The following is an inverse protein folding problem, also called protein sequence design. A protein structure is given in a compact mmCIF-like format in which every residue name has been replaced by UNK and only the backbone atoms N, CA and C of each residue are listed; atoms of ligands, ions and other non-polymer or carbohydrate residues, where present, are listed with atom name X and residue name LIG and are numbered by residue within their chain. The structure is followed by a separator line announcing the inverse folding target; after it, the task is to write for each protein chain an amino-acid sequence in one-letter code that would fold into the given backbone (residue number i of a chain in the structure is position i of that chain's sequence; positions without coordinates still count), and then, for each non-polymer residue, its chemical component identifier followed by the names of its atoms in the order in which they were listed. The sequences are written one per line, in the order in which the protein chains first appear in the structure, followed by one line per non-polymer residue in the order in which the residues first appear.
data_IF_097443460258
#
_entry.id   IF_097443460258
#
_cell.length_a   1.000
_cell.length_b   1.000
_cell.length_c   1.000
_cell.angle_alpha   90.00
_cell.angle_beta   90.00
_cell.angle_gamma   90.00
#
_symmetry.space_group_name_H-M   'P 1'
#
loop_
_entity.id
_entity.type
_entity.pdbx_description
1 polymer ?
#
# COMPACT_ATOMS: atom_id res chain seq x y z
N UNK A 1 14.88 4.61 -1.29
CA UNK A 1 15.78 4.58 -1.74
C UNK A 1 16.92 3.65 -0.85
N UNK A 2 17.06 2.62 -0.76
CA UNK A 2 17.98 1.70 0.29
C UNK A 2 19.61 1.41 -0.12
N UNK A 3 19.43 1.47 -1.61
CA UNK A 3 20.92 1.05 -1.96
C UNK A 3 21.93 2.04 -2.12
N UNK A 4 22.98 2.37 -1.03
CA UNK A 4 23.94 3.56 -1.51
C UNK A 4 24.75 3.60 -2.87
N UNK A 5 24.69 2.80 -3.96
CA UNK A 5 25.49 2.63 -4.80
C UNK A 5 24.39 3.08 -5.85
N UNK A 6 23.03 3.37 -5.96
CA UNK A 6 22.76 4.13 -6.73
C UNK A 6 21.56 4.84 -6.38
N UNK A 7 21.38 5.29 -5.26
CA UNK A 7 20.64 6.52 -4.46
C UNK A 7 21.41 8.10 -5.07
N UNK A 8 22.37 8.44 -5.20
CA UNK A 8 22.89 9.40 -6.03
C UNK A 8 22.36 9.78 -7.27
N UNK A 9 22.06 8.57 -8.12
CA UNK A 9 21.76 8.94 -9.21
C UNK A 9 20.38 8.59 -9.66
N UNK A 10 19.73 7.77 -8.82
CA UNK A 10 18.43 7.79 -8.97
C UNK A 10 17.59 8.70 -8.36
N UNK A 11 18.54 9.44 -7.38
CA UNK A 11 17.56 10.68 -6.09
C UNK A 11 17.72 12.44 -7.41
N UNK A 12 18.51 12.09 -7.62
CA UNK A 12 18.72 13.62 -8.56
C UNK A 12 17.76 13.66 -9.68
N UNK A 13 17.62 12.15 -10.55
CA UNK A 13 16.45 11.91 -11.37
C UNK A 13 15.31 11.90 -10.71
N UNK A 14 14.63 11.92 -9.64
CA UNK A 14 13.44 12.03 -8.75
C UNK A 14 13.10 13.21 -8.69
N UNK A 15 14.37 13.97 -7.97
CA UNK A 15 14.65 15.17 -7.49
C UNK A 15 13.67 16.10 -9.09
N UNK A 16 14.74 15.92 -9.94
CA UNK A 16 14.13 17.15 -11.33
C UNK A 16 12.55 16.23 -11.65
N UNK A 17 12.08 15.22 -11.80
CA UNK A 17 10.85 14.93 -11.81
C UNK A 17 9.91 15.62 -10.66
N UNK A 18 10.36 15.65 -9.39
CA UNK A 18 9.26 16.48 -8.27
C UNK A 18 9.47 17.74 -8.74
N UNK A 19 10.36 18.27 -9.07
CA UNK A 19 10.42 19.77 -9.35
C UNK A 19 9.67 19.97 -10.60
N UNK A 20 9.18 19.10 -11.66
CA UNK A 20 8.66 19.19 -13.08
C UNK A 20 7.20 18.92 -13.18
N UNK A 21 6.80 18.08 -12.40
CA UNK A 21 5.70 16.68 -12.37
C UNK A 21 4.51 17.98 -12.25
N UNK A 22 4.03 18.92 -11.12
CA UNK A 22 2.83 19.77 -11.04
C UNK A 22 2.55 19.71 -9.46
N UNK A 23 1.97 20.80 -9.22
CA UNK A 23 1.81 20.30 -7.64
C UNK A 23 0.41 19.50 -7.75
N UNK A 24 -0.52 19.34 -8.16
CA UNK A 24 -1.42 18.57 -8.42
C UNK A 24 -1.01 16.87 -8.58
N UNK A 25 0.37 16.66 -8.88
CA UNK A 25 1.12 15.36 -9.10
C UNK A 25 1.59 15.26 -7.94
N UNK A 26 2.34 16.07 -7.30
CA UNK A 26 3.53 15.89 -5.95
C UNK A 26 1.92 15.79 -4.47
N UNK A 27 1.19 16.77 -4.58
CA UNK A 27 0.15 16.03 -3.76
C UNK A 27 -0.56 14.88 -3.33
N UNK A 28 -0.25 14.41 -5.02
CA UNK A 28 -0.84 12.79 -4.62
C UNK A 28 0.02 11.87 -4.67
N UNK A 29 1.42 12.39 -4.29
CA UNK A 29 2.46 11.32 -4.25
C UNK A 29 2.28 11.66 -2.69
N UNK A 30 2.32 12.88 -1.64
CA UNK A 30 2.64 13.32 -0.93
C UNK A 30 1.55 12.42 0.19
N UNK A 31 0.09 12.39 -0.45
CA UNK A 31 -0.74 11.39 0.27
C UNK A 31 -0.52 9.98 0.17
N UNK A 32 0.02 9.33 -1.12
CA UNK A 32 0.45 8.23 -1.51
C UNK A 32 1.77 7.70 -0.48
N UNK A 33 2.45 8.70 0.04
CA UNK A 33 3.51 8.15 0.85
C UNK A 33 3.30 8.35 2.28
N UNK A 34 1.92 9.30 2.80
CA UNK A 34 1.87 9.06 3.89
C UNK A 34 0.82 8.17 4.52
N UNK A 35 -0.04 7.90 3.29
CA UNK A 35 -0.76 6.55 3.82
C UNK A 35 0.10 5.49 3.72
N UNK A 36 1.05 5.31 2.92
CA UNK A 36 2.21 3.91 3.30
C UNK A 36 2.38 4.12 4.29
N UNK A 37 3.18 5.26 4.58
CA UNK A 37 3.98 5.53 6.05
C UNK A 37 3.18 4.74 7.02
N UNK A 38 1.70 5.74 7.04
CA UNK A 38 0.84 4.65 8.44
C UNK A 38 0.81 3.54 7.97
N UNK A 39 0.00 2.92 7.17
CA UNK A 39 0.21 1.45 6.92
C UNK A 39 1.51 0.48 7.40
N UNK A 40 2.45 1.13 6.81
CA UNK A 40 3.61 0.49 7.76
C UNK A 40 3.68 0.68 9.15
N UNK A 41 3.71 1.59 9.78
CA UNK A 41 3.70 2.01 10.81
C UNK A 41 2.67 0.84 12.09
N UNK A 42 1.20 0.83 11.63
CA UNK A 42 0.66 -0.20 11.59
C UNK A 42 0.88 -1.59 11.54
N UNK A 43 1.60 -1.86 10.18
CA UNK A 43 2.06 -3.18 10.56
C UNK A 43 2.81 -3.79 11.54
N UNK A 44 4.16 -2.80 11.89
CA UNK A 44 4.73 -3.16 12.40
C UNK A 44 4.50 -2.89 14.33
N UNK A 45 3.86 -2.44 14.71
CA UNK A 45 2.94 -2.30 15.57
C UNK A 45 2.16 -3.88 15.71
N UNK A 46 1.17 -3.87 14.79
CA UNK A 46 0.46 -5.60 14.77
C UNK A 46 1.70 -6.70 14.84
N UNK A 47 2.66 -6.44 14.03
CA UNK A 47 3.91 -7.52 14.36
C UNK A 47 4.58 -7.82 16.24
N UNK A 48 4.74 -6.53 16.53
CA UNK A 48 5.29 -6.56 17.81
C UNK A 48 4.10 -7.36 18.99
N UNK A 49 2.64 -6.83 18.76
CA UNK A 49 1.72 -6.93 19.60
C UNK A 49 1.10 -8.65 19.34
N UNK A 50 1.63 -9.27 18.80
CA UNK A 50 1.69 -10.59 18.94
C UNK A 50 2.52 -11.88 19.11
N UNK A 51 2.89 -12.41 19.95
CA UNK A 51 3.78 -13.46 19.94
C UNK A 51 3.24 -14.62 19.47
N UNK A 52 2.64 -14.19 18.08
CA UNK A 52 2.49 -15.75 17.44
C UNK A 52 1.44 -15.71 17.33
N UNK A 53 0.35 -14.87 18.26
CA UNK A 53 -1.64 -15.50 18.43
C UNK A 53 -1.96 -14.44 17.60
N UNK A 54 -2.65 -15.64 16.68
CA UNK A 54 -3.17 -15.03 15.32
C UNK A 54 -4.26 -14.18 15.52
N UNK A 55 -5.44 -14.72 16.67
CA UNK A 55 -6.74 -13.81 17.07
C UNK A 55 -6.37 -12.32 17.77
N UNK A 56 -4.80 -12.78 18.84
CA UNK A 56 -4.50 -10.94 18.91
C UNK A 56 -4.34 -9.90 18.02
N UNK A 57 -3.10 -10.76 16.98
CA UNK A 57 -2.73 -9.65 16.22
C UNK A 57 -4.01 -9.04 15.38
N UNK A 58 -5.18 -9.88 15.26
CA UNK A 58 -6.23 -9.91 14.25
C UNK A 58 -6.70 -7.91 14.71
N UNK A 59 -7.05 -8.88 16.29
CA UNK A 59 -7.85 -7.69 17.18
C UNK A 59 -7.19 -6.53 16.75
N UNK A 60 -5.61 -6.47 17.26
CA UNK A 60 -4.94 -5.41 17.13
C UNK A 60 -4.92 -4.62 15.69
N UNK A 61 -4.79 -5.13 14.73
CA UNK A 61 -4.91 -4.64 13.36
C UNK A 61 -6.34 -3.73 13.04
N UNK A 62 -7.35 -4.69 13.69
CA UNK A 62 -8.86 -3.81 13.44
C UNK A 62 -8.56 -2.79 14.38
N UNK A 63 -8.68 -2.25 15.62
CA UNK A 63 -8.64 -1.36 16.90
C UNK A 63 -7.42 -0.01 16.17
N UNK A 64 -6.10 -1.30 15.05
CA UNK A 64 -5.19 0.24 15.30
C UNK A 64 -6.04 0.68 13.86
N UNK A 65 -6.47 0.29 12.94
CA UNK A 65 -6.97 0.82 12.05
C UNK A 65 -8.46 1.88 12.16
N UNK A 66 -8.69 1.60 13.11
CA UNK A 66 -9.96 2.31 13.63
C UNK A 66 -9.27 3.47 14.43
N UNK A 67 -8.19 3.50 15.06
CA UNK A 67 -8.04 4.34 16.06
C UNK A 67 -6.88 5.84 15.08
N UNK A 68 -6.54 5.31 14.09
CA UNK A 68 -6.02 5.83 12.88
C UNK A 68 -6.82 6.54 11.85
N UNK A 69 -6.84 8.00 11.54
CA UNK A 69 -7.16 8.40 10.48
C UNK A 69 -6.37 7.89 9.12
N UNK A 70 -6.69 7.30 8.43
CA UNK A 70 -5.94 6.83 7.42
C UNK A 70 -6.59 7.45 6.21
N UNK A 71 -5.46 8.33 5.36
CA UNK A 71 -5.72 9.00 3.91
C UNK A 71 -6.53 8.38 2.94
N UNK A 72 -7.64 8.98 2.35
CA UNK A 72 -8.56 8.63 2.01
C UNK A 72 -8.35 9.16 0.14
N UNK A 73 -9.08 8.66 -0.38
CA UNK A 73 -9.35 9.15 -1.91
C UNK A 73 -8.04 9.30 -2.56
N UNK A 74 -6.88 8.18 -1.77
CA UNK A 74 -5.54 8.43 -2.39
C UNK A 74 -5.49 7.07 -3.65
N UNK A 75 -4.38 7.35 -5.13
CA UNK A 75 -4.27 6.61 -6.09
C UNK A 75 -3.58 5.69 -5.79
N UNK A 76 -3.83 4.34 -6.35
CA UNK A 76 -3.28 3.62 -6.16
C UNK A 76 -1.63 3.38 -6.54
N UNK A 77 -1.29 2.84 -5.38
CA UNK A 77 0.24 3.15 -5.70
C UNK A 77 1.45 2.98 -6.99
N UNK A 78 0.73 1.44 -6.93
CA UNK A 78 1.62 0.47 -7.75
C UNK A 78 0.85 -0.11 -9.09
N UNK A 79 -0.60 -0.92 -8.97
CA UNK A 79 -0.98 -1.35 -10.29
C UNK A 79 -1.57 -0.45 -11.18
N UNK A 80 -2.88 0.26 -10.40
CA UNK A 80 -3.11 1.42 -11.93
C UNK A 80 -3.35 2.53 -11.20
N UNK A 81 -2.69 3.58 -11.68
CA UNK A 81 -3.06 4.96 -10.96
C UNK A 81 -4.23 5.78 -11.05
N UNK A 82 -5.50 4.75 -12.04
CA UNK A 82 -6.45 5.55 -12.34
C UNK A 82 -8.00 4.85 -10.73
N UNK A 83 -7.25 3.97 -10.02
CA UNK A 83 -8.17 3.44 -9.18
C UNK A 83 -7.89 4.66 -7.93
N UNK A 84 -9.01 4.84 -7.53
CA UNK A 84 -8.73 5.91 -6.25
C UNK A 84 -9.41 4.85 -5.16
N UNK A 85 -8.67 4.48 -4.01
CA UNK A 85 -8.60 4.08 -2.84
C UNK A 85 -9.62 4.83 -1.74
N UNK A 86 -10.88 4.21 -1.48
CA UNK A 86 -11.54 5.02 -0.67
C UNK A 86 -11.70 5.13 1.06
N UNK A 87 -12.49 5.04 1.82
CA UNK A 87 -12.25 4.52 3.25
C UNK A 87 -11.75 2.87 3.52
N UNK A 88 -10.63 2.98 4.52
CA UNK A 88 -10.51 1.43 4.46
C UNK A 88 -11.61 0.97 5.76
N UNK A 89 -12.24 -0.55 5.14
CA UNK A 89 -12.97 -1.24 6.19
C UNK A 89 -12.60 -2.10 7.02
N UNK A 90 -12.03 -1.72 8.58
CA UNK A 90 -11.08 -2.58 9.32
C UNK A 90 -12.09 -3.66 9.65
N UNK A 91 -13.13 -3.98 9.58
CA UNK A 91 -13.89 -5.19 9.83
C UNK A 91 -13.33 -6.48 9.59
N UNK A 92 -13.42 -5.43 7.58
CA UNK A 92 -13.39 -6.66 6.52
C UNK A 92 -11.35 -6.85 6.64
N UNK A 93 -10.45 -6.30 7.01
CA UNK A 93 -8.95 -6.12 7.14
C UNK A 93 -8.67 -7.56 7.98
N UNK A 94 -7.63 -8.38 7.73
CA UNK A 94 -7.25 -9.64 8.05
C UNK A 94 -5.84 -10.09 7.88
N UNK A 95 -5.65 -10.51 8.83
CA UNK A 95 -3.71 -11.36 9.09
C UNK A 95 -4.31 -12.51 8.18
N UNK A 96 -3.54 -12.74 7.32
CA UNK A 96 -3.39 -13.89 6.33
C UNK A 96 -2.66 -14.84 7.04
N UNK A 97 -2.83 -16.04 6.88
CA UNK A 97 -1.98 -16.96 7.52
C UNK A 97 -1.11 -17.72 7.07
N UNK A 98 -0.41 -17.13 6.40
CA UNK A 98 1.09 -17.46 5.74
C UNK A 98 2.58 -16.87 6.53
N UNK A 99 3.47 -17.76 6.41
CA UNK A 99 4.84 -17.40 7.38
C UNK A 99 4.59 -15.82 7.24
N UNK A 100 4.82 -15.10 6.66
CA UNK A 100 5.20 -13.50 6.58
C UNK A 100 3.94 -12.85 7.25
N UNK A 101 3.07 -13.63 7.63
CA UNK A 101 1.99 -12.70 7.77
C UNK A 101 1.37 -11.80 7.20
N UNK A 102 1.05 -11.15 5.85
CA UNK A 102 1.05 -10.60 5.40
C UNK A 102 -0.49 -9.93 5.58
N UNK A 103 -0.85 -8.56 5.48
CA UNK A 103 -2.27 -7.96 5.93
C UNK A 103 -3.07 -7.69 4.61
N UNK A 104 -4.52 -8.29 4.67
CA UNK A 104 -5.11 -8.00 3.78
C UNK A 104 -5.83 -7.08 3.87
N UNK A 105 -6.35 -6.07 3.53
CA UNK A 105 -6.92 -4.47 3.19
C UNK A 105 -7.73 -4.29 2.28
N UNK A 106 -8.60 -4.03 2.62
CA UNK A 106 -10.07 -4.06 1.73
C UNK A 106 -10.29 -2.57 2.01
N UNK A 107 -10.97 -1.49 1.02
CA UNK A 107 -10.47 -0.17 1.03
C UNK A 107 -12.19 -0.22 -0.35
N UNK A 108 -12.92 0.93 -0.03
CA UNK A 108 -14.22 1.11 -0.97
C UNK A 108 -13.27 1.77 -2.55
N UNK A 109 -13.79 1.44 -3.23
CA UNK A 109 -13.67 2.46 -4.32
C UNK A 109 -14.61 3.60 -4.18
N UNK A 110 -13.79 5.12 -4.71
CA UNK A 110 -14.22 6.16 -4.55
C UNK A 110 -14.68 6.56 -6.01
N UNK A 111 -14.28 5.72 -7.35
CA UNK A 111 -15.27 5.98 -8.44
C UNK A 111 -17.19 6.45 -8.43
N UNK A 112 -17.33 7.47 -9.04
CA UNK A 112 -18.24 7.52 -9.04
C UNK A 112 -19.46 7.39 -9.61
N UNK A 113 -18.85 6.68 -11.38
CA UNK A 113 -19.30 5.85 -12.04
C UNK A 113 -18.96 4.29 -11.93
N UNK A 114 -18.98 3.50 -11.01
CA UNK A 114 -19.13 2.30 -10.69
C UNK A 114 -20.87 2.27 -11.26
N UNK A 115 -20.89 1.41 -11.83
CA UNK A 115 -22.09 0.67 -10.87
C UNK A 115 -22.56 -0.22 -10.36
N UNK A 116 -21.70 -0.75 -9.73
CA UNK A 116 -21.15 -1.24 -8.62
C UNK A 116 -20.18 -1.42 -7.50
N UNK A 117 -20.33 -0.84 -6.62
CA UNK A 117 -19.31 -0.40 -5.47
C UNK A 117 -18.33 -2.34 -5.22
N UNK A 118 -17.23 -2.17 -5.96
CA UNK A 118 -16.74 -3.50 -5.86
C UNK A 118 -15.24 -2.43 -4.87
N UNK A 119 -15.37 -3.32 -4.25
CA UNK A 119 -14.12 -2.50 -2.87
C UNK A 119 -12.58 -3.35 -3.60
N UNK A 120 -11.90 -2.06 -3.49
CA UNK A 120 -10.32 -2.84 -4.10
C UNK A 120 -9.61 -3.09 -2.63
N UNK A 121 -8.97 -4.36 -2.86
CA UNK A 121 -7.97 -5.46 -1.92
C UNK A 121 -6.93 -5.11 -2.12
N UNK A 122 -6.09 -4.80 -1.18
CA UNK A 122 -4.60 -5.14 -0.94
C UNK A 122 -3.80 -5.73 0.06
N UNK A 123 -2.43 -6.01 -0.28
CA UNK A 123 -1.78 -6.95 0.41
C UNK A 123 -1.07 -6.27 0.91
N UNK A 124 -1.03 -5.54 2.11
CA UNK A 124 0.61 -5.24 2.89
C UNK A 124 1.76 -6.37 2.90
N UNK A 125 2.45 -6.30 2.08
CA UNK A 125 3.54 -7.21 2.68
C UNK A 125 4.31 -6.51 3.32
N UNK A 126 5.29 -6.75 4.41
CA UNK A 126 6.46 -6.60 5.43
C UNK A 126 7.53 -7.21 5.24
N UNK A 127 8.83 -6.54 5.08
CA UNK A 127 9.96 -7.68 5.11
C UNK A 127 9.52 -8.38 3.85
N UNK A 128 9.18 -8.26 3.08
CA UNK A 128 9.84 -9.48 1.52
C UNK A 128 9.84 -8.25 0.63
N UNK A 129 10.89 -8.97 -0.21
CA UNK A 129 11.48 -8.09 -1.08
C UNK A 129 10.66 -8.36 -2.95
N UNK A 130 9.79 -7.39 -2.96
CA UNK A 130 8.77 -7.83 -4.16
C UNK A 130 9.57 -7.31 -5.60
N UNK A 131 10.82 -6.68 -5.58
CA UNK A 131 11.65 -6.85 -6.71
C UNK A 131 11.47 -8.04 -7.71
N UNK A 132 11.49 -8.89 -7.20
CA UNK A 132 11.67 -10.23 -8.06
C UNK A 132 10.05 -10.62 -8.91
N UNK A 133 9.11 -10.39 -7.83
CA UNK A 133 7.68 -11.00 -8.26
C UNK A 133 7.55 -9.60 -9.40
N UNK A 134 7.74 -8.62 -9.22
CA UNK A 134 7.28 -6.93 -10.09
C UNK A 134 7.86 -7.44 -11.28
N UNK A 135 9.19 -8.13 -11.38
CA UNK A 135 9.70 -8.29 -12.81
C UNK A 135 9.47 -9.84 -13.45
N UNK A 136 8.71 -10.76 -12.97
CA UNK A 136 8.17 -11.65 -13.25
C UNK A 136 6.56 -11.44 -14.08
N UNK A 137 6.01 -10.73 -13.18
CA UNK A 137 4.62 -9.82 -13.58
C UNK A 137 4.59 -9.15 -14.64
N UNK A 138 6.05 -8.80 -14.93
CA UNK A 138 6.38 -7.53 -16.29
C UNK A 138 6.59 -8.31 -17.15
N UNK A 139 7.08 -9.35 -16.86
CA UNK A 139 7.30 -10.40 -18.25
C UNK A 139 6.79 -11.43 -18.85
N UNK A 140 5.14 -11.83 -17.52
CA UNK A 140 3.66 -12.28 -18.07
C UNK A 140 3.31 -11.40 -18.91
N UNK A 141 3.12 -9.77 -18.29
CA UNK A 141 2.56 -8.76 -19.36
C UNK A 141 2.70 -8.83 -20.31
N UNK A 142 3.91 -8.98 -21.10
CA UNK A 142 4.52 -9.17 -22.49
C UNK A 142 4.24 -9.97 -22.93
N UNK A 143 4.32 -11.25 -22.77
CA UNK A 143 3.84 -12.39 -23.26
C UNK A 143 2.53 -12.82 -23.84
N UNK A 144 1.39 -12.18 -22.86
CA UNK A 144 -0.30 -11.96 -22.78
C UNK A 144 -0.40 -11.19 -24.23
N UNK A 145 0.69 -10.39 -25.06
CA UNK A 145 0.25 -9.57 -25.90
C UNK A 145 0.79 -10.24 -27.57
#
# INVERSE_FOLDING_TARGET
MYNPLFTPRFGVLLEAYLKGCGQSMLQRFENQLEMQIQLEDIGKQVEKSGNNEAIKMQTALQDLLRSNEIPSKVLTPVYNPRIALGNLNPAKCRIMGSKKRPQWLEMCNVDPTALRPVPTRLILKLGDDLRQDMIVLRMLSLFEK
#
